data_IF_891037084097
#
_entry.id   IF_891037084097
#
_cell.length_a   1.000
_cell.length_b   1.000
_cell.length_c   1.000
_cell.angle_alpha   90.00
_cell.angle_beta   90.00
_cell.angle_gamma   90.00
#
_symmetry.space_group_name_H-M   'P 1'
#
loop_
_entity.id
_entity.type
_entity.pdbx_description
1 polymer ?
#
# COMPACT_ATOMS: atom_id res chain seq x y z
N UNK A 1 18.75 -6.10 5.08
CA UNK A 1 17.23 -6.58 5.06
C UNK A 1 16.84 -6.56 3.45
N UNK A 2 17.02 -7.97 3.28
CA UNK A 2 16.34 -8.81 1.55
C UNK A 2 14.77 -9.08 2.15
N UNK A 3 13.88 -8.01 1.04
CA UNK A 3 12.57 -8.52 1.30
C UNK A 3 12.49 -9.77 0.05
N UNK A 4 11.72 -10.42 0.83
CA UNK A 4 11.30 -11.34 0.12
C UNK A 4 10.16 -11.55 -1.45
N UNK A 5 10.75 -11.88 -2.08
CA UNK A 5 9.96 -11.49 -3.61
C UNK A 5 8.22 -12.03 -2.58
N UNK A 6 7.60 -11.18 -2.74
CA UNK A 6 6.50 -11.03 -2.30
C UNK A 6 5.41 -11.43 -3.69
N UNK A 7 5.21 -12.70 -4.15
CA UNK A 7 4.25 -12.91 -5.27
C UNK A 7 2.55 -11.93 -4.87
N UNK A 8 2.05 -11.52 -6.53
CA UNK A 8 1.04 -10.76 -6.55
C UNK A 8 -0.07 -12.20 -6.08
N UNK A 9 -1.30 -11.31 -5.02
CA UNK A 9 -2.21 -11.74 -4.41
C UNK A 9 -3.17 -11.73 -4.32
N UNK A 10 -4.32 -12.08 -4.98
CA UNK A 10 -5.90 -12.21 -5.72
C UNK A 10 -6.19 -11.71 -3.91
N UNK A 11 -7.28 -10.68 -3.39
CA UNK A 11 -8.25 -10.70 -2.42
C UNK A 11 -9.48 -9.84 -3.31
N UNK A 12 -10.08 -11.40 -2.70
CA UNK A 12 -11.81 -11.39 -4.02
C UNK A 12 -12.72 -11.03 -2.06
N UNK A 13 -13.77 -10.07 -2.48
CA UNK A 13 -14.87 -9.65 -1.82
C UNK A 13 -16.03 -9.92 -2.45
N UNK A 14 -17.13 -10.09 -2.02
CA UNK A 14 -18.39 -10.20 -2.81
C UNK A 14 -18.95 -9.22 -3.80
N UNK A 15 -18.35 -8.06 -3.83
CA UNK A 15 -18.29 -6.51 -4.88
C UNK A 15 -17.25 -6.16 -5.90
N UNK A 16 -15.53 -7.05 -5.36
CA UNK A 16 -14.74 -6.60 -5.94
C UNK A 16 -13.94 -7.02 -5.63
N UNK A 17 -12.60 -7.60 -6.96
CA UNK A 17 -11.62 -8.13 -6.55
C UNK A 17 -10.58 -7.42 -7.17
N UNK A 18 -9.33 -7.22 -5.95
CA UNK A 18 -8.09 -6.72 -5.76
C UNK A 18 -6.71 -7.91 -6.28
N UNK A 19 -5.96 -7.60 -7.33
CA UNK A 19 -4.84 -7.45 -7.20
C UNK A 19 -3.94 -7.00 -6.63
N UNK A 20 -3.31 -7.54 -5.01
CA UNK A 20 -2.07 -6.79 -4.29
C UNK A 20 -0.70 -7.17 -4.39
N UNK A 21 0.40 -6.51 -3.77
CA UNK A 21 1.73 -6.51 -4.17
C UNK A 21 2.04 -5.42 -2.81
N UNK A 22 2.62 -6.42 -1.80
CA UNK A 22 3.05 -5.84 -0.78
C UNK A 22 2.15 -4.97 -0.12
N UNK A 23 0.75 -5.23 0.14
CA UNK A 23 -0.18 -4.56 0.61
C UNK A 23 -1.05 -3.64 0.15
N UNK A 24 -0.30 -2.91 -1.61
CA UNK A 24 -0.98 -1.96 -2.19
C UNK A 24 -1.60 -3.09 -3.82
N UNK A 25 -2.21 -2.34 -3.80
CA UNK A 25 -2.88 -2.14 -5.12
C UNK A 25 -2.41 -2.41 -6.31
N UNK A 26 -2.03 -3.49 -7.02
CA UNK A 26 -1.49 -3.50 -8.56
C UNK A 26 -2.97 -2.95 -9.41
N UNK A 27 -3.74 -3.53 -9.21
CA UNK A 27 -4.87 -3.92 -10.36
C UNK A 27 -6.11 -4.39 -10.02
N UNK A 28 -7.45 -4.24 -10.12
CA UNK A 28 -8.62 -4.48 -9.60
C UNK A 28 -10.07 -4.93 -10.38
N UNK A 29 -10.89 -5.39 -10.32
CA UNK A 29 -12.12 -4.77 -10.75
C UNK A 29 -13.04 -5.06 -9.92
N UNK A 30 -14.46 -4.07 -10.20
CA UNK A 30 -15.42 -4.03 -9.33
C UNK A 30 -16.70 -4.77 -10.09
N UNK A 31 -17.51 -5.33 -9.32
CA UNK A 31 -18.54 -5.78 -10.23
C UNK A 31 -20.45 -4.97 -9.92
N UNK A 32 -20.66 -4.81 -11.21
CA UNK A 32 -21.95 -3.67 -10.93
C UNK A 32 -22.77 -4.60 -11.64
N UNK A 33 -24.32 -4.62 -11.39
CA UNK A 33 -25.20 -5.26 -11.72
C UNK A 33 -24.77 -5.56 -13.42
N UNK A 34 -25.12 -4.25 -14.58
CA UNK A 34 -24.90 -4.61 -15.59
C UNK A 34 -23.28 -5.05 -16.32
N UNK A 35 -22.72 -4.80 -15.57
CA UNK A 35 -21.25 -4.78 -15.99
C UNK A 35 -20.12 -5.09 -14.91
N UNK A 36 -18.79 -5.34 -15.63
CA UNK A 36 -17.52 -5.56 -14.35
C UNK A 36 -16.47 -4.15 -14.89
N UNK A 37 -16.52 -3.67 -13.91
CA UNK A 37 -15.37 -1.68 -14.15
C UNK A 37 -13.96 -2.61 -13.52
N UNK A 38 -13.06 -2.80 -14.63
CA UNK A 38 -11.75 -3.04 -14.28
C UNK A 38 -11.03 -1.60 -14.39
N UNK A 39 -10.07 -1.48 -13.45
CA UNK A 39 -9.19 -0.36 -12.28
C UNK A 39 -8.14 -0.65 -13.02
N UNK A 40 -7.13 -0.42 -13.95
CA UNK A 40 -5.78 -0.53 -14.10
C UNK A 40 -4.94 0.75 -14.62
N UNK A 41 -3.86 0.52 -14.39
CA UNK A 41 -2.62 1.65 -14.35
C UNK A 41 -2.45 1.37 -15.95
N UNK A 42 -2.21 2.93 -16.62
CA UNK A 42 -1.35 2.93 -18.29
C UNK A 42 0.00 3.60 -17.81
N UNK A 43 0.94 2.63 -18.05
CA UNK A 43 2.09 3.07 -17.74
C UNK A 43 3.02 3.63 -19.39
N UNK A 44 2.34 4.01 -20.51
CA UNK A 44 1.68 4.47 -21.19
C UNK A 44 1.95 6.01 -21.24
N UNK A 45 0.61 6.01 -20.51
CA UNK A 45 -0.18 7.36 -20.90
C UNK A 45 0.25 7.65 -18.94
N UNK A 46 0.43 7.06 -18.06
CA UNK A 46 0.17 7.57 -16.77
C UNK A 46 -1.63 7.94 -15.89
N UNK A 47 -2.63 7.50 -17.23
CA UNK A 47 -3.75 7.54 -16.83
C UNK A 47 -4.22 5.83 -16.12
N UNK A 48 -5.71 6.30 -15.29
CA UNK A 48 -5.91 5.21 -14.62
C UNK A 48 -7.34 4.72 -15.74
N UNK A 49 -7.64 4.25 -16.87
CA UNK A 49 -8.84 3.77 -17.23
C UNK A 49 -9.75 3.33 -16.74
N UNK A 50 -10.69 3.43 -16.65
CA UNK A 50 -12.07 2.77 -16.39
C UNK A 50 -12.10 1.80 -17.06
N UNK A 51 -12.11 0.48 -17.58
CA UNK A 51 -12.46 -0.77 -18.32
C UNK A 51 -14.13 -1.18 -17.92
N UNK A 52 -15.23 -1.34 -18.97
CA UNK A 52 -15.96 -2.07 -18.80
C UNK A 52 -16.28 -3.53 -19.67
N UNK A 53 -15.85 -4.38 -19.19
CA UNK A 53 -16.52 -5.70 -19.28
C UNK A 53 -17.80 -6.36 -19.22
N UNK A 54 -18.16 -7.56 -19.66
CA UNK A 54 -19.52 -8.24 -19.71
C UNK A 54 -19.50 -8.96 -18.53
N UNK A 55 -18.16 -9.64 -17.75
CA UNK A 55 -17.88 -10.88 -16.42
C UNK A 55 -16.76 -10.30 -16.54
N UNK A 56 -16.93 -11.08 -15.29
CA UNK A 56 -15.70 -11.17 -14.21
C UNK A 56 -14.41 -12.20 -14.87
N UNK A 57 -14.41 -13.06 -15.95
CA UNK A 57 -13.48 -13.98 -16.66
C UNK A 57 -12.73 -12.90 -17.28
N UNK A 58 -13.51 -12.34 -17.93
CA UNK A 58 -13.37 -11.43 -19.12
C UNK A 58 -12.12 -10.39 -18.50
N UNK A 59 -13.06 -9.51 -17.22
CA UNK A 59 -12.01 -8.63 -16.25
C UNK A 59 -10.52 -9.53 -15.62
N UNK A 60 -11.19 -10.87 -15.65
CA UNK A 60 -9.66 -11.19 -14.81
C UNK A 60 -8.60 -11.51 -15.95
N UNK A 61 -9.09 -12.39 -16.90
CA UNK A 61 -7.98 -12.30 -17.94
C UNK A 61 -7.23 -11.20 -18.35
N UNK A 62 -8.25 -10.02 -18.92
CA UNK A 62 -7.21 -8.75 -18.85
C UNK A 62 -6.58 -8.20 -18.34
N UNK A 63 -6.74 -8.22 -17.00
CA UNK A 63 -5.89 -8.03 -15.74
C UNK A 63 -4.88 -9.08 -15.74
N UNK A 64 -4.75 -10.13 -15.85
CA UNK A 64 -3.79 -11.29 -16.06
C UNK A 64 -2.83 -10.81 -17.47
N UNK A 65 -3.51 -10.38 -18.56
CA UNK A 65 -2.94 -10.08 -19.77
C UNK A 65 -2.10 -8.86 -19.29
N UNK A 66 -2.62 -7.49 -18.36
CA UNK A 66 -2.04 -6.28 -18.27
C UNK A 66 -0.96 -7.22 -16.94
N UNK A 67 -1.14 -7.65 -16.21
CA UNK A 67 -0.14 -8.06 -15.64
C UNK A 67 1.25 -8.71 -16.57
N UNK A 68 1.48 -8.96 -17.53
CA UNK A 68 2.22 -9.56 -18.38
C UNK A 68 2.90 -8.61 -18.81
N UNK A 69 2.22 -7.22 -19.43
CA UNK A 69 2.66 -6.60 -19.79
C UNK A 69 3.38 -5.17 -19.17
N UNK A 70 2.57 -5.26 -17.80
CA UNK A 70 3.00 -3.70 -17.09
C UNK A 70 3.47 -4.43 -15.26
N UNK A 71 3.28 -6.20 -15.24
CA UNK A 71 3.17 -6.13 -13.58
C UNK A 71 4.73 -5.42 -13.39
N UNK A 72 5.65 -6.01 -14.09
CA UNK A 72 7.23 -5.61 -13.21
C UNK A 72 7.20 -4.18 -12.98
N UNK A 73 7.05 -3.51 -13.96
CA UNK A 73 6.98 -1.88 -13.81
C UNK A 73 5.96 -1.56 -12.44
N UNK A 74 5.13 -2.14 -12.38
CA UNK A 74 3.64 -1.52 -11.47
C UNK A 74 4.86 -2.07 -10.06
N UNK A 75 4.94 -3.34 -9.93
CA UNK A 75 5.83 -3.73 -8.81
C UNK A 75 6.91 -2.52 -8.40
N UNK A 76 7.85 -2.34 -9.34
CA UNK A 76 8.89 -1.46 -9.29
C UNK A 76 8.56 -0.16 -8.65
N UNK A 77 7.13 0.50 -9.65
CA UNK A 77 6.71 1.16 -8.98
C UNK A 77 6.01 1.61 -7.47
N UNK A 78 5.51 0.52 -6.80
CA UNK A 78 5.04 0.41 -5.24
C UNK A 78 6.56 0.25 -4.44
N UNK A 79 7.38 -1.00 -4.96
CA UNK A 79 8.39 -0.55 -4.46
C UNK A 79 9.49 0.62 -3.89
N UNK A 80 9.32 1.56 -5.53
CA UNK A 80 9.94 2.94 -5.24
C UNK A 80 9.32 3.62 -4.22
N UNK A 81 7.82 3.79 -4.54
CA UNK A 81 6.97 4.58 -3.31
C UNK A 81 6.76 4.41 -2.08
N UNK A 82 7.19 2.83 -1.64
CA UNK A 82 7.54 2.21 -0.13
C UNK A 82 9.42 2.58 0.00
N UNK A 83 9.87 2.84 -0.59
CA UNK A 83 11.45 3.35 -0.40
C UNK A 83 11.41 5.02 -0.15
N UNK A 84 10.30 5.42 -0.94
CA UNK A 84 10.35 7.06 -0.65
C UNK A 84 9.64 7.59 0.32
N UNK A 85 8.59 6.75 1.06
CA UNK A 85 8.04 6.61 2.57
C UNK A 85 8.69 6.79 3.52
N UNK A 86 9.71 5.51 3.42
CA UNK A 86 10.39 5.35 4.45
C UNK A 86 11.71 6.55 4.92
N UNK A 87 11.75 6.85 3.49
CA UNK A 87 12.87 8.42 3.15
C UNK A 87 12.24 9.33 4.22
N UNK A 88 10.92 10.42 3.84
CA UNK A 88 10.47 10.94 4.50
C UNK A 88 10.48 11.10 5.60
N UNK A 89 10.21 9.37 6.57
CA UNK A 89 9.85 9.48 7.67
C UNK A 89 11.14 9.69 8.49
N UNK A 90 12.14 8.69 8.02
CA UNK A 90 13.22 9.03 8.40
C UNK A 90 14.15 10.78 8.50
N UNK A 91 13.80 11.85 7.72
CA UNK A 91 13.96 12.84 7.37
C UNK A 91 13.05 13.79 8.30
N UNK A 92 11.68 13.52 8.33
CA UNK A 92 10.76 13.85 9.89
C UNK A 92 11.08 13.25 11.20
N UNK A 93 11.79 12.13 11.13
CA UNK A 93 12.42 11.64 12.38
C UNK A 93 13.86 12.64 12.73
N UNK A 94 14.60 12.96 11.82
CA UNK A 94 15.82 13.61 11.81
C UNK A 94 15.13 15.01 12.12
N UNK A 95 14.07 15.94 11.74
CA UNK A 95 13.93 16.99 12.17
C UNK A 95 13.85 17.64 13.25
N UNK A 96 12.98 16.50 14.08
CA UNK A 96 12.42 16.07 15.65
C UNK A 96 13.48 16.67 16.58
N UNK A 97 13.18 17.92 16.98
CA UNK A 97 14.33 18.49 18.16
C UNK A 97 14.50 17.06 19.06
N UNK A 98 15.90 16.91 19.56
CA UNK A 98 16.26 15.53 20.20
C UNK A 98 15.08 15.87 21.49
N UNK A 99 14.33 14.66 22.18
CA UNK A 99 13.50 14.65 23.02
C UNK A 99 14.58 14.78 24.25
N UNK A 100 14.51 16.33 24.78
CA UNK A 100 15.70 16.70 26.01
C UNK A 100 14.52 15.53 26.91
N UNK A 101 14.69 14.08 27.28
CA UNK A 101 14.74 13.68 27.90
C UNK A 101 15.44 14.71 29.73
N UNK A 102 15.35 15.38 29.41
CA UNK A 102 15.03 15.85 31.27
C UNK A 102 13.72 15.16 32.38
N UNK A 103 13.79 13.75 32.03
CA UNK A 103 12.75 13.54 33.47
C UNK A 103 13.02 14.88 34.63
N UNK A 104 12.17 15.22 34.44
CA UNK A 104 11.83 15.99 35.67
C UNK A 104 12.05 14.77 37.02
N UNK A 105 13.02 15.09 37.72
CA UNK A 105 13.35 14.27 39.01
C UNK A 105 12.35 13.94 39.67
N UNK A 106 11.41 13.67 39.75
CA UNK A 106 10.21 13.48 40.82
C UNK A 106 10.80 13.66 41.88
N UNK A 107 10.34 14.44 42.84
CA UNK A 107 11.29 15.01 43.91
C UNK A 107 10.56 13.68 44.77
N UNK A 108 11.46 12.84 45.37
CA UNK A 108 11.38 11.66 46.39
C UNK A 108 10.14 11.94 47.73
N UNK A 109 9.13 11.90 47.40
CA UNK A 109 7.96 12.55 48.77
C UNK A 109 9.00 11.20 49.91
N UNK A 110 9.67 12.44 51.19
CA UNK A 110 10.09 11.60 51.99
C UNK A 110 8.94 10.94 53.02
N UNK A 111 9.46 9.88 53.55
CA UNK A 111 8.50 9.40 54.56
C UNK A 111 7.92 9.93 55.56
N UNK A 112 6.32 10.56 55.35
CA UNK A 112 6.31 11.70 56.89
C UNK A 112 6.26 10.50 58.21
N UNK A 113 7.41 10.90 58.64
CA UNK A 113 7.95 10.16 60.40
C UNK A 113 6.78 11.07 60.94
N UNK A 114 5.72 10.58 61.78
CA UNK A 114 4.91 10.82 63.02
C UNK A 114 3.82 10.65 62.57
N UNK A 115 2.85 10.02 63.43
CA UNK A 115 2.64 9.52 65.03
C UNK A 115 2.68 8.43 65.16
#
# INVERSE_FOLDING_TARGET
MELEPAEPLWIKTAGQAQLRYRHASLAGYEVHPDHVAVITRSYSTGFRPTLRFATEDVARRYIEAWMKRWGERAMADIDARAMEGLREEQTRLAERPPLDFTVPKRPFRRPRKGW
#
